data_IF_699418215203
#
_entry.id   IF_699418215203
#
_cell.length_a   1.000
_cell.length_b   1.000
_cell.length_c   1.000
_cell.angle_alpha   90.00
_cell.angle_beta   90.00
_cell.angle_gamma   90.00
#
_symmetry.space_group_name_H-M   'P 1'
#
loop_
_entity.id
_entity.type
_entity.pdbx_description
1 polymer ?
#
# COMPACT_ATOMS: atom_id res chain seq x y z
N UNK A 1 0.86 -13.94 -4.95
CA UNK A 1 1.88 -13.09 -4.28
C UNK A 1 0.60 -11.81 -5.22
N UNK A 2 -0.05 -11.18 -4.57
CA UNK A 2 -0.25 -9.72 -4.94
C UNK A 2 0.45 -8.26 -5.27
N UNK A 3 0.35 -8.31 -6.33
CA UNK A 3 1.29 -7.32 -7.35
C UNK A 3 0.34 -5.65 -7.64
N UNK A 4 0.95 -4.76 -7.34
CA UNK A 4 0.57 -3.84 -7.49
C UNK A 4 1.25 -2.19 -7.37
N UNK A 5 1.28 -1.01 -7.50
CA UNK A 5 1.86 -0.12 -7.41
C UNK A 5 1.15 1.11 -6.17
N UNK A 6 2.62 1.66 -5.28
CA UNK A 6 1.99 2.30 -4.52
C UNK A 6 1.52 3.33 -4.55
N UNK A 7 0.27 3.58 -4.27
CA UNK A 7 -0.63 4.85 -4.76
C UNK A 7 0.10 6.01 -3.89
N UNK A 8 0.19 5.80 -2.77
CA UNK A 8 0.80 6.51 -1.98
C UNK A 8 1.56 6.28 -0.39
N UNK A 9 2.66 6.99 0.35
CA UNK A 9 2.92 6.40 1.24
C UNK A 9 3.35 7.88 2.29
N UNK A 10 3.46 7.75 3.48
CA UNK A 10 3.21 8.44 4.40
C UNK A 10 4.39 8.19 5.26
N UNK A 11 6.13 8.47 4.85
CA UNK A 11 7.08 8.08 5.66
C UNK A 11 7.06 8.43 7.23
N UNK A 12 6.68 9.58 7.82
CA UNK A 12 6.45 9.89 8.93
C UNK A 12 5.61 8.96 9.96
N UNK A 13 4.64 8.73 9.21
CA UNK A 13 3.45 7.96 10.17
C UNK A 13 3.58 6.53 9.75
N UNK A 14 4.36 5.82 8.57
CA UNK A 14 5.13 4.34 8.51
C UNK A 14 3.71 3.56 8.14
N UNK A 15 2.98 4.28 7.25
CA UNK A 15 1.62 3.52 6.49
C UNK A 15 1.67 4.47 4.89
N UNK A 16 1.14 3.29 4.30
CA UNK A 16 0.37 4.01 2.71
C UNK A 16 -0.71 3.13 2.24
N UNK A 17 -0.92 3.16 1.14
CA UNK A 17 -2.18 2.29 0.42
C UNK A 17 -0.94 1.96 -1.13
N UNK A 18 -1.21 0.66 -1.41
CA UNK A 18 -1.23 -0.22 -2.77
C UNK A 18 -2.64 -0.11 -3.56
N UNK A 19 -2.44 0.27 -5.06
CA UNK A 19 -3.52 0.07 -5.81
C UNK A 19 -3.20 -1.26 -6.85
N UNK A 20 -3.95 -2.17 -7.00
CA UNK A 20 -4.26 -3.28 -7.58
C UNK A 20 -5.14 -3.62 -8.50
N UNK A 21 -5.25 -4.00 -9.49
CA UNK A 21 -5.61 -4.09 -10.61
C UNK A 21 -7.00 -4.67 -10.64
N UNK A 22 -8.45 -4.31 -10.94
CA UNK A 22 -9.45 -5.01 -10.60
C UNK A 22 -10.24 -4.65 -9.33
N UNK A 23 -9.25 -4.57 -7.86
CA UNK A 23 -9.53 -4.75 -6.79
C UNK A 23 -9.42 -3.63 -5.47
N UNK A 24 -10.12 -3.48 -4.62
CA UNK A 24 -9.51 -2.43 -3.69
C UNK A 24 -8.53 -2.07 -2.81
N UNK A 25 -7.84 -1.26 -2.74
CA UNK A 25 -6.88 -0.64 -2.66
C UNK A 25 -6.15 -1.45 -1.50
N UNK A 26 -5.04 -1.77 -1.00
CA UNK A 26 -4.61 -2.39 -0.22
C UNK A 26 -3.84 -1.72 1.14
N UNK A 27 -3.85 -2.03 2.20
CA UNK A 27 -3.40 -1.33 3.26
C UNK A 27 -2.23 -2.16 3.55
N UNK A 28 -1.08 -0.97 3.64
CA UNK A 28 0.11 -1.27 3.94
C UNK A 28 1.27 -0.55 5.30
N UNK A 29 1.47 -1.18 5.74
CA UNK A 29 2.42 -0.90 7.17
C UNK A 29 3.66 -1.03 7.66
N UNK A 30 4.26 -0.42 7.89
CA UNK A 30 5.67 -0.67 7.65
C UNK A 30 5.65 -1.50 9.47
N UNK A 31 5.71 -2.59 9.80
CA UNK A 31 5.96 -3.30 10.41
C UNK A 31 6.85 -4.69 10.86
N UNK A 32 8.01 -4.32 11.07
CA UNK A 32 9.33 -5.61 10.95
C UNK A 32 8.86 -6.77 11.70
#
# INVERSE_FOLDING_TARGET
MASGTVKWFNAEKGFGFIAQDGGPDVFAHYSS
#
